data_IF_071696723262
#
_entry.id   IF_071696723262
#
_cell.length_a   1.000
_cell.length_b   1.000
_cell.length_c   1.000
_cell.angle_alpha   90.00
_cell.angle_beta   90.00
_cell.angle_gamma   90.00
#
_symmetry.space_group_name_H-M   'P 1'
#
loop_
_entity.id
_entity.type
_entity.pdbx_description
1 polymer ?
#
# COMPACT_ATOMS: atom_id res chain seq x y z
N UNK A 1 -17.00 -8.22 8.81
CA UNK A 1 -17.75 -6.90 8.23
C UNK A 1 -16.27 -6.82 7.57
N UNK A 2 -15.95 -7.24 6.29
CA UNK A 2 -14.78 -7.39 5.90
C UNK A 2 -14.18 -5.91 5.45
N UNK A 3 -14.01 -5.18 5.30
CA UNK A 3 -13.22 -3.75 5.11
C UNK A 3 -12.14 -5.13 4.24
N UNK A 4 -12.25 -4.78 3.09
CA UNK A 4 -11.11 -5.18 2.13
C UNK A 4 -10.67 -3.59 1.98
N UNK A 5 -9.51 -3.66 2.76
CA UNK A 5 -8.53 -2.26 2.25
C UNK A 5 -7.56 -2.47 1.13
N UNK A 6 -7.93 -2.05 0.23
CA UNK A 6 -7.56 -2.68 -1.38
C UNK A 6 -7.74 -1.57 -2.08
N UNK A 7 -6.58 -0.64 -1.70
CA UNK A 7 -5.40 0.59 -2.63
C UNK A 7 -4.74 0.80 -2.75
N UNK A 8 -3.70 -0.30 -3.85
CA UNK A 8 -2.44 0.14 -4.17
C UNK A 8 -1.29 0.84 -3.30
N UNK A 9 -0.64 0.36 -2.38
CA UNK A 9 -0.04 0.43 -1.49
C UNK A 9 1.37 0.82 -2.10
N UNK A 10 2.05 -0.62 -3.20
CA UNK A 10 2.76 -0.53 -3.74
C UNK A 10 2.96 0.67 -5.06
N UNK A 11 1.53 1.24 -4.96
CA UNK A 11 1.80 2.41 -6.50
C UNK A 11 2.26 3.47 -5.48
N UNK A 12 2.04 3.67 -4.74
CA UNK A 12 2.27 4.82 -3.16
C UNK A 12 3.81 5.04 -3.18
N UNK A 13 4.20 3.79 -3.01
CA UNK A 13 5.94 3.47 -2.85
C UNK A 13 7.05 3.97 -3.69
N UNK A 14 6.22 3.16 -4.88
CA UNK A 14 6.97 3.29 -6.29
C UNK A 14 6.77 4.90 -7.08
N UNK A 15 5.72 5.49 -6.87
CA UNK A 15 5.56 6.64 -6.85
C UNK A 15 6.17 7.80 -6.21
N UNK A 16 7.06 7.12 -5.36
CA UNK A 16 7.08 8.55 -3.70
C UNK A 16 6.46 9.36 -3.03
N UNK A 17 4.73 8.86 -3.54
CA UNK A 17 3.52 9.27 -2.69
C UNK A 17 3.54 9.97 -3.35
N UNK A 18 3.13 10.00 -5.01
CA UNK A 18 2.97 11.26 -5.42
C UNK A 18 1.28 10.27 -5.75
N UNK A 19 1.37 8.70 -6.13
CA UNK A 19 0.12 8.37 -6.12
C UNK A 19 -0.76 8.30 -4.84
N UNK A 20 -1.78 8.84 -4.96
CA UNK A 20 -2.59 8.56 -3.20
C UNK A 20 -3.50 7.50 -3.46
N UNK A 21 -3.23 6.36 -2.16
CA UNK A 21 -3.84 5.40 -2.32
C UNK A 21 -4.99 5.88 -0.93
N UNK A 22 -6.22 5.68 -1.50
CA UNK A 22 -7.53 5.86 -0.59
C UNK A 22 -8.33 4.22 0.17
N UNK A 23 -8.67 5.01 1.20
CA UNK A 23 -9.32 3.43 2.19
C UNK A 23 -10.59 3.28 1.46
N UNK A 24 -11.14 2.34 1.36
CA UNK A 24 -12.79 1.79 0.82
C UNK A 24 -13.32 0.44 1.18
N UNK A 25 -14.24 1.04 1.76
CA UNK A 25 -15.13 -0.51 2.33
C UNK A 25 -16.67 -1.09 1.88
N UNK A 26 -16.72 -2.22 1.51
CA UNK A 26 -17.70 -2.17 1.15
C UNK A 26 -19.29 -2.21 1.96
N UNK A 27 -19.81 -1.71 2.45
CA UNK A 27 -21.04 -1.80 2.73
C UNK A 27 -22.34 -2.74 2.94
N UNK A 28 -22.85 -3.53 3.80
CA UNK A 28 -23.62 -4.81 4.02
C UNK A 28 -25.43 -3.57 3.33
N UNK A 29 -26.09 -4.41 3.25
CA UNK A 29 -27.76 -3.97 2.63
C UNK A 29 -28.45 -5.43 2.99
N UNK A 30 -29.22 -4.96 3.63
CA UNK A 30 -30.18 -5.85 4.26
C UNK A 30 -31.49 -5.94 2.94
N UNK A 31 -31.45 -5.00 2.43
CA UNK A 31 -32.84 -5.37 0.94
C UNK A 31 -32.10 -5.95 -0.22
N UNK A 32 -31.20 -6.35 -0.57
CA UNK A 32 -30.45 -7.27 -1.90
C UNK A 32 -28.86 -7.53 -2.05
N UNK A 33 -28.98 -8.70 -1.69
CA UNK A 33 -27.55 -9.49 -2.24
C UNK A 33 -26.44 -8.34 -2.91
N UNK A 34 -25.40 -8.15 -3.04
CA UNK A 34 -24.20 -7.78 -3.69
C UNK A 34 -23.17 -8.63 -4.24
N UNK A 35 -22.76 -9.19 -5.45
CA UNK A 35 -21.62 -10.08 -5.73
C UNK A 35 -20.65 -9.08 -6.29
N UNK A 36 -18.89 -9.44 -6.37
CA UNK A 36 -17.98 -8.87 -6.82
C UNK A 36 -16.94 -9.55 -7.33
N UNK A 37 -16.25 -9.63 -8.14
CA UNK A 37 -15.22 -10.16 -8.47
C UNK A 37 -14.13 -9.32 -8.44
N UNK A 38 -13.15 -8.93 -7.75
CA UNK A 38 -12.04 -7.51 -7.70
C UNK A 38 -10.55 -8.34 -8.34
N UNK A 39 -10.17 -7.91 -9.10
CA UNK A 39 -8.92 -8.48 -9.62
C UNK A 39 -7.67 -7.46 -9.21
N UNK A 40 -6.50 -8.75 -8.64
CA UNK A 40 -5.11 -7.82 -7.76
C UNK A 40 -4.07 -7.93 -8.77
N UNK A 41 -3.68 -6.89 -9.08
CA UNK A 41 -2.10 -6.73 -10.12
C UNK A 41 -1.03 -6.43 -9.29
N UNK A 42 -0.27 -7.04 -8.80
CA UNK A 42 0.61 -6.92 -7.85
C UNK A 42 2.55 -7.88 -7.98
N UNK A 43 3.54 -7.49 -7.41
CA UNK A 43 4.42 -8.10 -7.84
C UNK A 43 4.51 -9.30 -7.16
N UNK A 44 5.41 -10.09 -7.50
CA UNK A 44 6.01 -11.39 -6.90
C UNK A 44 6.44 -11.08 -5.38
N UNK A 45 6.46 -11.58 -4.38
CA UNK A 45 6.92 -11.39 -3.34
C UNK A 45 8.45 -11.45 -3.16
N UNK A 46 9.33 -11.97 -3.67
CA UNK A 46 10.34 -11.75 -3.56
C UNK A 46 11.23 -10.29 -4.93
N UNK A 47 9.44 -9.48 -5.06
CA UNK A 47 10.20 -8.40 -6.11
C UNK A 47 10.61 -7.39 -4.41
N UNK A 48 11.90 -6.56 -5.05
CA UNK A 48 12.49 -5.68 -4.39
C UNK A 48 11.17 -3.98 -4.66
N UNK A 49 10.92 -3.56 -4.32
CA UNK A 49 10.20 -2.32 -4.48
C UNK A 49 10.72 -0.95 -3.62
N UNK A 50 10.09 0.08 -3.93
CA UNK A 50 10.70 1.02 -3.34
C UNK A 50 10.63 2.13 -4.45
N UNK A 51 11.06 3.35 -3.99
CA UNK A 51 10.74 4.47 -4.94
C UNK A 51 11.08 4.70 -6.24
N UNK A 52 10.36 4.92 -7.09
CA UNK A 52 12.04 5.01 -8.60
C UNK A 52 12.59 6.24 -8.78
N UNK A 53 13.51 5.66 -9.20
CA UNK A 53 15.06 7.00 -8.19
C UNK A 53 15.20 8.00 -8.85
N UNK A 54 14.62 8.46 -10.74
CA UNK A 54 14.20 9.45 -11.17
C UNK A 54 13.17 10.19 -10.63
N UNK A 55 12.14 9.69 -9.38
CA UNK A 55 11.22 10.29 -9.09
C UNK A 55 11.62 10.92 -7.42
N UNK A 56 12.29 9.75 -6.87
CA UNK A 56 13.09 10.51 -5.63
C UNK A 56 13.83 11.89 -5.56
N UNK A 57 15.17 11.37 -6.85
CA UNK A 57 15.73 12.65 -6.99
C UNK A 57 15.08 14.02 -7.16
N UNK A 58 13.91 13.83 -8.09
CA UNK A 58 12.81 15.05 -8.88
C UNK A 58 12.15 15.73 -6.81
N UNK A 59 12.07 14.74 -6.65
CA UNK A 59 11.37 14.92 -4.54
C UNK A 59 12.42 15.51 -4.16
N UNK A 60 13.86 15.81 -4.06
CA UNK A 60 14.30 15.82 -3.38
C UNK A 60 14.93 14.20 -1.96
N UNK A 61 14.28 13.60 -2.50
CA UNK A 61 14.19 12.53 -1.45
C UNK A 61 13.17 11.24 -1.62
N UNK A 62 14.51 10.17 -1.11
CA UNK A 62 13.38 8.84 -1.01
C UNK A 62 12.67 9.15 0.38
N UNK A 63 11.53 9.11 0.14
CA UNK A 63 10.21 8.96 1.39
C UNK A 63 9.87 7.71 1.90
N UNK A 64 10.22 6.61 0.90
CA UNK A 64 10.08 5.18 1.25
C UNK A 64 11.40 4.51 0.75
N UNK A 65 11.48 3.51 2.16
CA UNK A 65 12.78 2.46 1.87
C UNK A 65 12.86 1.44 0.70
N UNK A 66 13.87 1.02 0.30
CA UNK A 66 13.73 -0.30 -0.51
C UNK A 66 13.42 -1.62 0.42
N UNK A 67 12.74 -2.97 0.05
CA UNK A 67 12.07 -3.86 0.62
C UNK A 67 11.61 -4.67 -0.14
N UNK A 68 11.57 -5.53 0.50
CA UNK A 68 11.01 -6.90 -0.46
C UNK A 68 9.42 -6.69 0.16
N UNK A 69 8.58 -7.19 -1.53
CA UNK A 69 7.09 -6.90 -1.28
C UNK A 69 6.45 -8.17 -0.80
N UNK A 70 7.21 -8.97 -0.31
CA UNK A 70 6.61 -10.28 0.58
C UNK A 70 6.85 -9.82 1.97
N UNK A 71 7.79 -8.90 2.50
CA UNK A 71 7.91 -8.34 3.67
C UNK A 71 6.92 -7.77 3.62
N UNK A 72 6.53 -6.32 3.44
CA UNK A 72 5.58 -5.36 3.12
C UNK A 72 4.30 -6.22 3.23
N UNK A 73 4.04 -7.27 2.62
CA UNK A 73 2.65 -7.95 2.52
C UNK A 73 2.30 -8.95 4.20
N UNK A 74 3.29 -9.30 4.29
CA UNK A 74 3.34 -10.25 5.96
C UNK A 74 3.09 -8.93 6.79
N UNK A 75 3.80 -7.69 6.89
CA UNK A 75 3.47 -6.84 7.57
C UNK A 75 2.26 -6.33 7.68
N UNK A 76 1.47 -6.07 6.47
CA UNK A 76 0.32 -5.08 6.19
C UNK A 76 -0.81 -6.42 6.48
N UNK A 77 -0.56 -7.81 6.75
CA UNK A 77 -1.36 -8.71 7.20
C UNK A 77 -1.50 -8.58 8.48
N UNK A 78 -0.40 -8.97 9.20
CA UNK A 78 0.00 -8.72 10.37
C UNK A 78 -0.95 -7.88 11.02
N UNK A 79 -1.28 -6.31 10.45
CA UNK A 79 -1.60 -5.42 11.11
C UNK A 79 -3.21 -4.85 10.04
N UNK A 80 -4.12 -6.18 9.50
CA UNK A 80 -4.83 -5.66 8.16
C UNK A 80 -6.29 -4.38 8.85
N UNK A 81 -6.25 -4.50 10.28
CA UNK A 81 -7.34 -3.00 10.19
C UNK A 81 -6.88 -2.01 10.27
N UNK A 82 -4.80 -1.75 10.07
CA UNK A 82 -4.87 -0.34 10.49
C UNK A 82 -4.39 0.50 9.29
N UNK A 83 -5.05 0.25 8.29
CA UNK A 83 -4.89 0.46 6.79
C UNK A 83 -3.48 1.24 6.19
N UNK A 84 -3.66 2.41 5.99
CA UNK A 84 -2.59 3.34 5.59
C UNK A 84 -1.47 3.29 6.80
N UNK A 85 -1.35 3.22 8.10
CA UNK A 85 -0.43 2.90 9.13
C UNK A 85 0.50 2.00 8.40
N UNK A 86 0.02 1.08 7.95
CA UNK A 86 1.04 0.32 7.42
C UNK A 86 1.65 0.72 6.49
N UNK A 87 1.90 1.35 5.65
CA UNK A 87 2.76 2.38 4.83
C UNK A 87 3.93 2.74 6.05
N UNK A 88 3.87 2.79 7.03
CA UNK A 88 5.35 3.64 8.02
C UNK A 88 6.16 2.25 8.04
N UNK A 89 5.30 0.74 8.17
CA UNK A 89 6.78 0.21 7.58
C UNK A 89 7.63 0.32 6.87
N UNK A 90 7.06 1.21 5.59
CA UNK A 90 8.36 1.45 4.16
C UNK A 90 8.41 3.05 4.19
N UNK A 91 8.42 3.91 5.33
CA UNK A 91 9.06 4.89 5.48
C UNK A 91 10.32 4.83 5.68
N UNK A 92 10.88 5.97 4.94
CA UNK A 92 12.53 6.13 5.56
C UNK A 92 12.78 6.77 6.33
N UNK A 93 13.93 6.05 7.47
CA UNK A 93 13.53 6.90 8.81
C UNK A 93 14.24 8.60 8.88
N UNK A 94 14.22 9.17 7.84
CA UNK A 94 14.26 10.05 7.65
C UNK A 94 13.17 11.19 7.89
N UNK A 95 11.86 11.08 8.55
CA UNK A 95 10.71 11.24 8.61
C UNK A 95 9.95 11.04 9.71
N UNK A 96 10.65 10.64 10.93
CA UNK A 96 10.60 10.53 12.02
C UNK A 96 10.68 12.09 12.96
N UNK A 97 9.63 12.91 12.64
CA UNK A 97 9.69 14.45 13.50
C UNK A 97 8.27 14.46 13.64
#
# INVERSE_FOLDING_TARGET
MDSVPHIHFQEMILSNGRYKSVEHMARVSNTRDRISIPIFVSPRPETRIGPLQGLAEKDGGAIYRDLDFGEYMNNFFSAAHDGKKTLDFARSMLDQE
#
